data_IF_706812400029
#
_entry.id   IF_706812400029
#
_cell.length_a   1.000
_cell.length_b   1.000
_cell.length_c   1.000
_cell.angle_alpha   90.00
_cell.angle_beta   90.00
_cell.angle_gamma   90.00
#
_symmetry.space_group_name_H-M   'P 1'
#
loop_
_entity.id
_entity.type
_entity.pdbx_description
1 polymer ?
#
# COMPACT_ATOMS: atom_id res chain seq x y z
N UNK A 1 11.15 11.99 5.12
CA UNK A 1 11.05 12.99 4.04
C UNK A 1 9.91 12.75 3.36
N UNK A 2 9.06 13.48 2.77
CA UNK A 2 8.13 12.96 1.75
C UNK A 2 8.47 12.99 0.44
N UNK A 3 8.87 12.00 -0.04
CA UNK A 3 9.29 11.56 -1.16
C UNK A 3 7.47 11.44 -2.23
N UNK A 4 7.02 12.74 -2.87
CA UNK A 4 5.65 13.06 -3.29
C UNK A 4 5.18 12.40 -4.41
N UNK A 5 5.54 11.14 -4.82
CA UNK A 5 5.55 10.45 -5.90
C UNK A 5 4.88 8.98 -5.84
N UNK A 6 5.40 8.40 -4.24
CA UNK A 6 4.92 7.13 -3.81
C UNK A 6 4.31 7.21 -2.41
N UNK A 7 3.43 6.20 -2.43
CA UNK A 7 2.70 5.75 -0.93
C UNK A 7 3.98 4.49 -1.07
N UNK A 8 4.48 4.23 0.56
CA UNK A 8 6.19 3.38 0.44
C UNK A 8 5.73 2.94 2.09
N UNK A 9 6.16 1.68 2.09
CA UNK A 9 6.48 1.27 3.48
C UNK A 9 7.63 0.54 3.49
N UNK A 10 8.27 0.36 4.29
CA UNK A 10 9.90 -0.25 4.32
C UNK A 10 9.72 -1.94 3.78
N UNK A 11 10.77 -1.94 3.59
CA UNK A 11 10.48 -3.70 2.48
C UNK A 11 10.90 -4.75 3.54
N UNK A 12 10.17 -5.87 3.45
CA UNK A 12 10.44 -6.96 4.43
C UNK A 12 10.20 -6.44 5.89
N UNK A 13 9.72 -5.50 6.56
CA UNK A 13 8.84 -5.12 7.56
C UNK A 13 7.31 -4.77 7.63
N UNK A 14 7.05 -4.36 6.27
CA UNK A 14 5.76 -4.07 6.40
C UNK A 14 4.86 -3.56 5.06
N UNK A 15 4.03 -3.81 4.90
CA UNK A 15 3.62 -3.86 3.43
C UNK A 15 1.85 -2.56 3.44
N UNK A 16 1.84 -1.71 2.52
CA UNK A 16 0.50 -0.54 2.20
C UNK A 16 -0.68 -1.52 1.53
N UNK A 17 -1.84 -1.49 1.85
CA UNK A 17 -2.86 -1.93 1.81
C UNK A 17 -3.82 -0.72 1.30
N UNK A 18 -3.91 -0.79 0.23
CA UNK A 18 -4.96 0.45 -0.73
C UNK A 18 -6.09 0.89 -0.08
N UNK A 19 -6.31 2.20 0.24
CA UNK A 19 -7.61 2.14 0.98
C UNK A 19 -8.75 2.36 0.30
N UNK A 20 -8.78 2.19 -0.90
CA UNK A 20 -10.24 2.23 -1.48
C UNK A 20 -11.03 0.87 -1.33
N UNK A 21 -12.34 0.68 -0.67
CA UNK A 21 -13.09 -0.67 -0.43
C UNK A 21 -13.54 -1.10 -1.37
N UNK A 22 -12.40 -2.38 -1.83
CA UNK A 22 -12.86 -3.84 -2.98
C UNK A 22 -11.73 -3.63 -3.10
N UNK A 23 -10.47 -2.70 -3.18
CA UNK A 23 -9.17 -2.77 -3.89
C UNK A 23 -8.34 -3.74 -2.96
N UNK A 24 -8.55 -5.01 -3.33
CA UNK A 24 -7.23 -6.16 -2.78
C UNK A 24 -5.63 -5.51 -3.06
N UNK A 25 -5.34 -4.28 -3.29
CA UNK A 25 -3.88 -4.16 -3.89
C UNK A 25 -3.13 -4.39 -2.24
N UNK A 26 -2.28 -4.86 -2.24
CA UNK A 26 -1.18 -5.11 -1.16
C UNK A 26 0.24 -4.76 -1.62
N UNK A 27 1.08 -4.22 -1.21
CA UNK A 27 2.56 -4.22 -1.49
C UNK A 27 3.17 -3.13 -0.94
N UNK A 28 5.01 -3.05 -0.94
CA UNK A 28 5.80 -1.83 -0.34
C UNK A 28 5.39 -0.98 -1.15
N UNK A 29 4.88 -0.63 -2.02
CA UNK A 29 4.49 0.30 -2.98
C UNK A 29 3.27 0.78 -3.25
N UNK A 30 2.50 1.75 -3.24
CA UNK A 30 1.25 1.82 -4.16
C UNK A 30 1.77 3.49 -4.94
N UNK A 31 1.54 3.09 -6.44
CA UNK A 31 1.98 4.26 -7.14
C UNK A 31 0.51 5.05 -7.67
N UNK A 32 1.08 6.44 -8.28
CA UNK A 32 -0.26 7.07 -8.73
C UNK A 32 -0.61 6.28 -9.51
N UNK A 33 0.08 5.39 -10.87
CA UNK A 33 -0.43 4.87 -11.79
C UNK A 33 -1.75 4.01 -11.12
N UNK A 34 -1.01 3.05 -9.86
CA UNK A 34 -2.54 2.11 -9.64
C UNK A 34 -3.77 2.83 -9.18
N UNK A 35 -3.45 4.20 -8.70
CA UNK A 35 -4.83 5.25 -8.42
C UNK A 35 -5.48 5.32 -9.83
N UNK A 36 -5.05 5.88 -10.83
CA UNK A 36 -5.48 6.17 -12.17
C UNK A 36 -6.36 5.09 -12.74
N UNK A 37 -5.41 3.74 -12.55
CA UNK A 37 -5.80 2.56 -13.88
C UNK A 37 -6.81 1.99 -13.04
N UNK A 38 -6.91 1.51 -12.01
CA UNK A 38 -7.83 1.00 -11.36
C UNK A 38 -9.26 1.46 -10.58
N UNK A 39 -8.95 2.90 -10.37
CA UNK A 39 -9.56 3.67 -9.48
C UNK A 39 -10.40 4.46 -10.19
N UNK A 40 -10.01 5.44 -11.48
CA UNK A 40 -10.02 6.50 -12.38
C UNK A 40 -10.17 7.86 -11.47
N UNK A 41 -9.35 7.99 -10.14
CA UNK A 41 -9.44 9.10 -9.15
C UNK A 41 -7.21 9.36 -9.42
N UNK A 42 -7.11 10.37 -8.99
CA UNK A 42 -5.83 10.86 -8.45
C UNK A 42 -5.74 10.43 -7.70
N UNK A 43 -4.31 10.47 -6.67
CA UNK A 43 -4.12 10.04 -5.28
C UNK A 43 -4.59 10.92 -4.27
N UNK A 44 -4.63 12.34 -4.53
CA UNK A 44 -5.15 13.15 -3.70
C UNK A 44 -6.65 12.81 -3.43
N UNK A 45 -7.19 12.88 -4.46
CA UNK A 45 -8.95 12.39 -4.57
C UNK A 45 -9.18 10.92 -3.71
N UNK A 46 -8.38 10.25 -3.90
CA UNK A 46 -8.35 9.12 -2.55
C UNK A 46 -7.94 9.11 -1.50
N UNK A 47 -6.78 10.23 -1.50
CA UNK A 47 -6.73 10.68 0.52
C UNK A 47 -7.79 11.24 0.53
N UNK A 48 -8.44 11.85 0.20
CA UNK A 48 -9.48 12.99 0.66
C UNK A 48 -10.89 12.26 0.68
N UNK A 49 -11.26 11.47 0.26
CA UNK A 49 -12.17 10.26 -0.24
C UNK A 49 -12.36 8.96 0.98
N UNK A 50 -10.84 8.38 1.03
CA UNK A 50 -10.86 7.06 1.76
C UNK A 50 -9.38 6.95 3.04
N UNK A 51 -9.03 8.02 2.85
CA UNK A 51 -7.67 8.06 3.42
C UNK A 51 -6.27 7.69 2.82
N UNK A 52 -5.53 7.28 3.79
CA UNK A 52 -4.08 7.29 3.58
C UNK A 52 -4.21 5.48 3.10
N UNK A 53 -3.39 4.83 2.77
CA UNK A 53 -3.32 3.57 2.91
C UNK A 53 -3.15 2.73 4.51
N UNK A 54 -2.82 1.56 4.53
CA UNK A 54 -2.91 0.99 5.88
C UNK A 54 -2.05 0.24 5.83
N UNK A 55 -1.14 0.61 6.37
CA UNK A 55 0.00 -0.39 7.40
C UNK A 55 -0.22 -1.62 7.77
N UNK A 56 0.22 -2.84 7.40
CA UNK A 56 0.49 -4.04 7.22
C UNK A 56 1.86 -4.16 8.13
N UNK A 57 2.47 -4.51 9.32
CA UNK A 57 3.35 -5.32 9.64
C UNK A 57 3.77 -6.56 9.31
N UNK A 58 4.34 -6.87 8.88
CA UNK A 58 4.89 -8.54 8.64
C UNK A 58 5.40 -8.73 10.45
N UNK A 59 4.06 -9.49 10.77
CA UNK A 59 4.60 -10.09 12.79
C UNK A 59 5.40 -11.26 11.93
N UNK A 60 6.87 -11.08 12.44
CA UNK A 60 7.70 -12.58 11.87
C UNK A 60 7.25 -13.54 11.97
N UNK A 61 6.99 -14.63 11.28
CA UNK A 61 6.07 -15.61 11.35
C UNK A 61 6.40 -16.51 9.96
N UNK A 62 7.88 -16.60 9.14
CA UNK A 62 8.70 -17.68 8.72
C UNK A 62 9.50 -18.77 9.84
N UNK A 63 8.27 -19.25 10.94
CA UNK A 63 8.91 -20.31 10.79
C UNK A 63 9.71 -21.06 9.85
N UNK A 64 11.03 -21.05 9.48
CA UNK A 64 11.73 -22.42 8.83
C UNK A 64 10.71 -23.08 8.41
N UNK A 65 9.95 -24.24 7.82
CA UNK A 65 10.06 -25.19 7.78
C UNK A 65 11.01 -26.27 7.65
N UNK A 66 11.89 -26.29 8.76
CA UNK A 66 13.18 -27.02 8.29
C UNK A 66 12.67 -28.35 7.11
N UNK A 67 13.45 -29.02 6.60
CA UNK A 67 13.63 -29.77 5.20
C UNK A 67 15.05 -30.46 5.95
#
# INVERSE_FOLDING_TARGET
MKTGEVWSAPVGESFLVCPVPGCGHVGSIITKVHCRMHHNMEREEIEKKYGGPRIVKMNGGFTNVDH
#
